data_IF_094817328450
#
_entry.id   IF_094817328450
#
_cell.length_a   1.000
_cell.length_b   1.000
_cell.length_c   1.000
_cell.angle_alpha   90.00
_cell.angle_beta   90.00
_cell.angle_gamma   90.00
#
_symmetry.space_group_name_H-M   'P 1'
#
loop_
_entity.id
_entity.type
_entity.pdbx_description
1 polymer ?
#
# COMPACT_ATOMS: atom_id res chain seq x y z
N UNK A 1 -21.08 1.55 14.52
CA UNK A 1 -19.57 2.07 14.12
C UNK A 1 -18.89 0.75 13.13
N UNK A 2 -19.51 -0.70 13.56
CA UNK A 2 -19.44 -1.41 12.45
C UNK A 2 -19.68 -1.91 11.19
N UNK A 3 -20.97 -1.64 11.07
CA UNK A 3 -22.06 -1.58 10.25
C UNK A 3 -20.91 -0.71 8.90
N UNK A 4 -20.25 0.42 9.21
CA UNK A 4 -19.65 1.47 8.31
C UNK A 4 -18.94 1.10 7.38
N UNK A 5 -17.69 -0.24 8.35
CA UNK A 5 -16.47 -0.60 8.07
C UNK A 5 -16.68 -1.47 7.07
N UNK A 6 -18.19 -2.25 6.89
CA UNK A 6 -18.58 -3.19 5.83
C UNK A 6 -18.80 -2.59 4.54
N UNK A 7 -19.46 -1.66 4.39
CA UNK A 7 -19.99 -0.84 3.31
C UNK A 7 -18.67 0.27 2.95
N UNK A 8 -17.54 0.12 4.02
CA UNK A 8 -16.00 1.05 3.21
C UNK A 8 -15.49 -0.41 2.56
N UNK A 9 -15.48 -1.49 2.88
CA UNK A 9 -14.71 -2.67 2.63
C UNK A 9 -15.02 -2.81 1.02
N UNK A 10 -16.42 -2.99 1.13
CA UNK A 10 -17.35 -3.56 -0.05
C UNK A 10 -17.24 -2.52 -1.40
N UNK A 11 -17.54 -1.74 -1.40
CA UNK A 11 -17.27 -0.11 -2.10
C UNK A 11 -15.90 0.41 -2.79
N UNK A 12 -14.61 0.03 -1.41
CA UNK A 12 -13.44 0.37 -1.99
C UNK A 12 -13.34 -1.25 -3.00
N UNK A 13 -13.44 -2.29 -2.82
CA UNK A 13 -13.33 -3.97 -3.41
C UNK A 13 -14.09 -2.95 -5.09
N UNK A 14 -15.17 -3.03 -4.58
CA UNK A 14 -16.24 -2.45 -5.95
C UNK A 14 -15.44 -1.29 -7.14
N UNK A 15 -15.07 -0.44 -6.45
CA UNK A 15 -13.98 0.70 -6.91
C UNK A 15 -12.93 0.72 -7.66
N UNK A 16 -12.02 -0.61 -7.12
CA UNK A 16 -10.78 -0.82 -7.33
C UNK A 16 -11.36 -1.93 -8.31
N UNK A 17 -11.92 -2.57 -8.62
CA UNK A 17 -12.33 -3.40 -10.00
C UNK A 17 -12.70 -2.65 -10.99
N UNK A 18 -13.57 -1.41 -11.04
CA UNK A 18 -13.74 -0.61 -11.76
C UNK A 18 -12.88 0.47 -12.15
N UNK A 19 -12.13 0.78 -11.11
CA UNK A 19 -10.81 1.79 -12.03
C UNK A 19 -9.96 0.56 -12.39
N UNK A 20 -9.30 -0.61 -11.61
CA UNK A 20 -8.55 -1.23 -12.68
C UNK A 20 -9.02 -1.73 -14.24
N UNK A 21 -10.32 -2.00 -13.96
CA UNK A 21 -10.97 -2.11 -15.40
C UNK A 21 -10.57 -1.01 -16.51
N UNK A 22 -11.29 -0.04 -16.16
CA UNK A 22 -10.70 1.46 -17.17
C UNK A 22 -9.50 1.85 -17.10
N UNK A 23 -8.37 1.30 -16.27
CA UNK A 23 -7.16 1.42 -16.43
C UNK A 23 -6.63 0.65 -17.99
N UNK A 24 -7.10 -0.87 -17.12
CA UNK A 24 -7.12 -1.64 -19.01
C UNK A 24 -7.47 -1.53 -20.19
N UNK A 25 -8.36 -0.93 -20.09
CA UNK A 25 -9.64 -0.71 -20.94
C UNK A 25 -8.51 0.63 -21.75
N UNK A 26 -8.61 1.54 -21.14
CA UNK A 26 -7.74 2.94 -21.72
C UNK A 26 -6.09 2.18 -22.45
N UNK A 27 -5.54 1.22 -21.62
CA UNK A 27 -4.01 1.29 -21.89
C UNK A 27 -4.60 0.35 -23.29
N UNK A 28 -4.95 -0.58 -23.53
CA UNK A 28 -5.47 -1.55 -24.88
C UNK A 28 -6.06 -0.56 -25.85
N UNK A 29 -6.46 0.61 -25.59
CA UNK A 29 -7.06 1.42 -26.45
C UNK A 29 -6.30 2.45 -27.32
N UNK A 30 -5.22 3.29 -26.40
CA UNK A 30 -4.26 3.91 -26.38
C UNK A 30 -2.51 3.19 -26.70
N UNK A 31 -2.56 1.84 -26.97
CA UNK A 31 -1.62 0.91 -27.60
C UNK A 31 -0.29 1.61 -26.73
N UNK A 32 -0.44 1.42 -25.02
CA UNK A 32 0.73 1.92 -24.33
C UNK A 32 2.01 1.51 -24.67
N UNK A 33 2.45 0.65 -25.79
CA UNK A 33 3.06 0.08 -26.02
C UNK A 33 4.76 0.61 -26.40
N UNK A 34 4.85 1.75 -26.12
CA UNK A 34 5.94 2.82 -26.29
C UNK A 34 6.28 3.16 -24.86
N UNK A 35 6.15 3.30 -23.92
CA UNK A 35 6.46 3.30 -22.44
C UNK A 35 6.99 2.00 -22.11
N UNK A 36 6.77 0.97 -22.32
CA UNK A 36 6.99 -0.59 -21.49
C UNK A 36 8.23 -1.10 -22.53
N UNK A 37 8.90 -0.16 -23.29
CA UNK A 37 10.22 -0.66 -23.99
C UNK A 37 11.30 -0.39 -23.30
N UNK A 38 11.28 0.29 -22.28
CA UNK A 38 12.32 0.77 -21.89
C UNK A 38 12.70 -0.14 -20.23
N UNK A 39 11.88 -0.90 -19.83
CA UNK A 39 12.66 -2.20 -19.06
C UNK A 39 12.24 -3.53 -19.70
N UNK A 40 13.64 -3.86 -20.00
CA UNK A 40 14.31 -5.19 -20.30
C UNK A 40 14.14 -5.58 -18.70
N UNK A 41 13.81 -5.72 -17.72
CA UNK A 41 14.10 -6.72 -16.65
C UNK A 41 12.91 -7.33 -16.18
N UNK A 42 11.47 -7.03 -16.91
CA UNK A 42 10.14 -7.37 -16.63
C UNK A 42 10.23 -8.96 -17.35
N UNK A 43 10.52 -10.25 -17.07
CA UNK A 43 9.80 -11.23 -17.30
C UNK A 43 8.40 -11.36 -17.74
N UNK A 44 7.75 -10.37 -16.90
CA UNK A 44 6.53 -10.53 -17.01
C UNK A 44 5.76 -9.67 -18.16
N UNK A 45 4.51 -10.15 -18.60
CA UNK A 45 3.33 -9.91 -19.64
C UNK A 45 3.88 -8.12 -19.95
N UNK A 46 4.31 -7.49 -21.09
CA UNK A 46 4.40 -6.30 -21.47
C UNK A 46 3.14 -5.52 -21.32
N UNK A 47 2.08 -5.90 -21.06
CA UNK A 47 0.89 -5.69 -21.81
C UNK A 47 0.08 -4.72 -20.31
N UNK A 48 0.29 -5.15 -19.17
CA UNK A 48 -0.41 -4.70 -17.88
C UNK A 48 0.20 -3.21 -17.39
N UNK A 49 -0.47 -2.17 -17.55
CA UNK A 49 0.28 -0.80 -16.48
C UNK A 49 0.49 -1.43 -15.30
N UNK A 50 1.67 -0.32 -14.85
CA UNK A 50 1.67 -0.79 -13.57
C UNK A 50 1.04 0.47 -12.32
N UNK A 51 -0.18 0.67 -12.73
CA UNK A 51 -1.14 1.31 -12.18
C UNK A 51 -2.11 0.79 -10.93
N UNK A 52 -1.98 -0.49 -11.22
CA UNK A 52 -3.34 -1.39 -10.40
C UNK A 52 -3.19 -0.96 -9.05
N UNK A 53 -1.88 -0.99 -8.23
CA UNK A 53 -1.95 0.04 -6.64
C UNK A 53 -2.22 1.27 -6.57
N UNK A 54 -2.37 2.01 -7.57
CA UNK A 54 -2.64 3.14 -7.39
C UNK A 54 -4.49 3.41 -7.49
N UNK A 55 -4.59 2.68 -8.32
CA UNK A 55 -6.32 2.03 -8.76
C UNK A 55 -6.70 1.79 -7.01
N UNK A 56 -6.18 0.54 -6.46
CA UNK A 56 -6.43 0.26 -5.33
C UNK A 56 -6.44 1.24 -4.41
N UNK A 57 -5.92 1.72 -3.93
CA UNK A 57 -5.21 2.69 -2.97
C UNK A 57 -6.24 4.12 -3.01
N UNK A 58 -6.72 4.62 -4.15
CA UNK A 58 -7.45 5.57 -4.47
C UNK A 58 -9.10 5.32 -4.31
N UNK A 59 -9.27 3.91 -5.04
CA UNK A 59 -10.97 2.72 -4.42
C UNK A 59 -11.15 3.20 -2.68
N UNK A 60 -9.41 2.83 -1.94
CA UNK A 60 -9.92 2.98 -0.13
C UNK A 60 -10.25 4.27 -0.12
N UNK A 61 -9.01 5.49 -0.79
CA UNK A 61 -9.10 6.63 -0.21
C UNK A 61 -10.69 7.29 -0.35
N UNK A 62 -11.01 7.09 -1.70
CA UNK A 62 -12.56 7.79 -1.96
C UNK A 62 -13.54 6.78 -0.77
N UNK A 63 -13.54 5.94 -1.18
CA UNK A 63 -14.40 4.80 -0.19
C UNK A 63 -14.61 6.15 1.64
N UNK A 64 -13.55 5.49 1.70
CA UNK A 64 -13.43 6.13 3.01
C UNK A 64 -13.97 7.28 3.16
N UNK A 65 -13.87 8.40 2.71
CA UNK A 65 -14.25 9.95 2.59
C UNK A 65 -15.96 9.72 2.46
N UNK A 66 -16.00 8.87 1.18
CA UNK A 66 -17.81 9.43 0.57
C UNK A 66 -18.60 8.54 1.84
N UNK A 67 -18.11 7.48 2.73
CA UNK A 67 -19.02 6.89 3.79
C UNK A 67 -19.58 7.88 4.61
N UNK A 68 -18.23 8.87 4.85
CA UNK A 68 -18.16 10.07 6.16
C UNK A 68 -17.90 9.67 7.89
N UNK A 69 -17.90 8.46 8.09
CA UNK A 69 -18.60 7.70 9.35
C UNK A 69 -16.87 7.15 9.41
N UNK A 70 -15.70 7.32 9.02
CA UNK A 70 -14.12 6.68 9.04
C UNK A 70 -13.66 8.17 10.16
N UNK A 71 -13.31 7.12 11.16
CA UNK A 71 -12.33 8.18 11.71
C UNK A 71 -11.28 8.62 10.72
N UNK A 72 -10.88 9.74 11.39
CA UNK A 72 -9.72 10.97 10.69
C UNK A 72 -8.47 10.12 10.55
N UNK A 73 -8.31 9.05 11.24
CA UNK A 73 -6.85 7.99 11.07
C UNK A 73 -6.82 6.98 9.95
N UNK A 74 -8.29 6.73 9.56
CA UNK A 74 -8.26 5.83 8.01
C UNK A 74 -7.97 6.54 6.91
N UNK A 75 -8.95 8.14 6.94
CA UNK A 75 -8.50 9.28 5.98
C UNK A 75 -6.97 9.58 5.77
N UNK A 76 -6.66 9.42 7.29
CA UNK A 76 -4.79 9.62 7.10
C UNK A 76 -4.07 8.84 6.12
N UNK A 77 -4.21 7.54 6.76
CA UNK A 77 -3.89 5.81 6.08
C UNK A 77 -3.71 5.82 5.16
N UNK A 78 -5.07 6.23 4.37
CA UNK A 78 -5.71 6.30 2.94
C UNK A 78 -4.90 7.40 1.97
N UNK A 79 -4.48 8.55 2.29
CA UNK A 79 -4.32 9.51 1.62
C UNK A 79 -2.17 8.89 1.36
N UNK A 80 -1.54 8.55 2.75
CA UNK A 80 -0.25 8.30 2.54
C UNK A 80 -0.28 6.85 1.83
N UNK A 81 -0.97 5.79 1.89
CA UNK A 81 -0.91 4.59 1.15
C UNK A 81 -1.03 4.89 -0.17
N UNK A 82 -2.04 6.27 -0.90
CA UNK A 82 -2.31 6.62 -2.14
C UNK A 82 -0.92 7.30 -2.87
N UNK A 83 0.17 7.75 -1.61
CA UNK A 83 1.34 8.67 -2.26
C UNK A 83 2.04 7.44 -2.25
N UNK A 84 2.42 6.36 -1.61
CA UNK A 84 3.19 5.65 -1.60
C UNK A 84 3.09 4.94 -2.93
N UNK A 85 1.37 4.54 -3.51
CA UNK A 85 1.81 3.70 -4.57
C UNK A 85 1.39 4.73 -5.53
N UNK A 86 1.56 5.75 -5.73
CA UNK A 86 1.83 6.64 -6.66
C UNK A 86 3.58 6.48 -7.23
N UNK A 87 4.08 6.72 -5.67
CA UNK A 87 5.87 6.21 -5.96
C UNK A 87 6.22 5.05 -6.38
N UNK A 88 5.45 3.86 -6.29
CA UNK A 88 5.70 2.46 -6.58
C UNK A 88 5.36 2.40 -8.07
N UNK A 89 4.51 3.14 -8.55
CA UNK A 89 4.41 3.32 -10.17
C UNK A 89 5.23 4.77 -11.03
N UNK A 90 5.72 5.52 -10.33
CA UNK A 90 6.95 6.19 -10.96
C UNK A 90 8.00 5.27 -10.72
N UNK A 91 8.18 4.71 -9.75
CA UNK A 91 9.15 3.51 -9.48
C UNK A 91 9.42 2.40 -11.06
N UNK A 92 8.34 2.24 -11.18
CA UNK A 92 7.83 1.15 -12.11
C UNK A 92 8.38 1.71 -13.72
N UNK A 93 7.95 3.30 -13.83
CA UNK A 93 7.91 3.81 -15.20
C UNK A 93 9.22 4.14 -15.34
N UNK A 94 9.76 4.65 -14.51
CA UNK A 94 10.89 6.00 -14.44
C UNK A 94 12.50 5.02 -14.20
N UNK A 95 12.37 3.85 -13.18
CA UNK A 95 13.60 2.89 -12.70
C UNK A 95 13.91 4.11 -11.71
N UNK A 96 13.21 4.47 -10.76
CA UNK A 96 14.35 5.62 -9.85
C UNK A 96 15.27 4.61 -8.64
N UNK A 97 16.32 5.38 -8.93
CA UNK A 97 17.60 5.20 -8.26
C UNK A 97 16.87 4.52 -6.80
N UNK A 98 17.48 3.55 -5.97
CA UNK A 98 17.41 3.04 -4.75
C UNK A 98 17.25 4.26 -3.67
N UNK A 99 17.95 5.02 -3.43
CA UNK A 99 17.84 6.01 -2.54
C UNK A 99 16.98 7.37 -2.41
N UNK A 100 16.48 7.62 -4.10
CA UNK A 100 15.31 8.93 -3.94
C UNK A 100 13.96 8.02 -3.71
N UNK A 101 13.95 6.43 -3.63
CA UNK A 101 12.68 5.46 -3.26
C UNK A 101 12.55 5.40 -1.96
N UNK A 102 13.86 5.17 -1.20
CA UNK A 102 13.95 4.88 0.16
C UNK A 102 13.68 6.56 0.77
N UNK A 103 13.85 7.42 0.35
CA UNK A 103 13.56 8.75 1.56
C UNK A 103 12.27 9.06 0.96
N UNK A 104 11.87 8.96 -0.33
CA UNK A 104 10.46 9.16 -0.47
C UNK A 104 9.49 8.48 0.36
N UNK A 105 9.71 7.07 0.34
CA UNK A 105 9.40 5.85 1.35
C UNK A 105 9.50 6.22 2.73
N UNK A 106 10.34 6.70 3.38
CA UNK A 106 11.30 7.39 4.48
C UNK A 106 9.86 8.20 4.96
N UNK A 107 9.58 9.49 3.80
CA UNK A 107 9.16 10.51 4.37
C UNK A 107 7.53 10.25 4.73
N UNK A 108 6.98 9.43 3.91
CA UNK A 108 5.86 8.75 3.53
C UNK A 108 5.22 7.96 4.21
N UNK A 109 6.22 7.25 4.87
CA UNK A 109 5.66 5.92 6.44
C UNK A 109 5.92 6.81 7.55
N UNK A 110 6.78 7.73 7.50
CA UNK A 110 7.35 8.62 8.55
C UNK A 110 6.03 9.38 8.99
N UNK A 111 5.73 10.09 8.28
CA UNK A 111 4.56 11.32 9.01
C UNK A 111 3.26 10.76 9.28
N UNK A 112 2.21 9.53 8.94
CA UNK A 112 1.16 9.45 9.56
C UNK A 112 1.75 8.48 10.86
N UNK A 113 2.92 7.89 11.12
CA UNK A 113 3.30 7.29 12.09
C UNK A 113 3.33 8.93 13.24
N UNK A 114 3.94 9.36 12.78
CA UNK A 114 3.87 10.27 13.98
C UNK A 114 2.53 11.74 13.96
N UNK A 115 1.65 11.57 12.93
CA UNK A 115 0.55 12.00 13.21
C UNK A 115 -0.27 11.64 14.30
N UNK A 116 -0.79 10.07 13.79
CA UNK A 116 -1.55 9.07 14.53
C UNK A 116 -0.95 9.11 15.64
N UNK A 117 0.49 8.86 15.85
CA UNK A 117 1.03 8.43 16.86
C UNK A 117 0.94 6.64 17.58
N UNK A 118 1.36 5.94 16.06
CA UNK A 118 1.13 5.00 16.29
C UNK A 118 2.67 4.40 16.32
N UNK A 119 3.35 3.82 16.98
CA UNK A 119 4.07 3.26 17.73
C UNK A 119 4.08 1.73 17.97
N UNK A 120 5.23 0.72 17.05
CA UNK A 120 5.45 -0.20 17.81
C UNK A 120 6.26 -0.43 19.12
N UNK A 121 4.84 -0.71 20.33
CA UNK A 121 5.57 -0.91 21.64
C UNK A 121 7.01 -2.26 21.82
N UNK A 122 7.72 -1.79 21.51
CA UNK A 122 9.04 -3.31 21.72
C UNK A 122 9.15 -3.07 22.91
N UNK A 123 9.01 -2.96 23.74
CA UNK A 123 9.23 -2.29 25.69
C UNK A 123 8.28 -3.33 25.74
N UNK A 124 6.94 -3.80 25.38
CA UNK A 124 6.78 -5.15 26.00
C UNK A 124 7.19 -6.27 25.99
N UNK A 125 7.95 -6.43 24.42
CA UNK A 125 8.23 -7.39 23.96
C UNK A 125 9.72 -7.73 24.30
N UNK A 126 10.12 -7.05 24.57
CA UNK A 126 11.99 -7.16 24.99
C UNK A 126 11.97 -7.31 26.45
N UNK A 127 11.14 -6.21 27.45
CA UNK A 127 11.07 -6.05 28.88
C UNK A 127 12.25 -4.84 28.85
N UNK A 128 12.96 -4.21 28.14
CA UNK A 128 13.67 -3.05 27.93
C UNK A 128 13.14 -2.22 27.92
N UNK A 129 13.78 -0.76 28.47
CA UNK A 129 12.55 0.38 29.10
C UNK A 129 13.72 1.53 27.94
N UNK A 130 12.87 1.47 26.62
CA UNK A 130 13.26 1.99 25.16
C UNK A 130 12.49 3.55 25.26
N UNK A 131 13.43 4.27 24.88
CA UNK A 131 13.07 5.85 24.57
C UNK A 131 12.00 5.79 23.37
N UNK A 132 11.15 6.60 23.31
CA UNK A 132 9.44 6.45 22.50
C UNK A 132 10.67 6.99 20.65
N UNK A 133 11.86 7.30 20.53
CA UNK A 133 12.41 8.26 19.79
C UNK A 133 12.93 6.72 18.89
N UNK A 134 13.14 5.37 19.79
CA UNK A 134 13.51 3.88 19.27
C UNK A 134 12.55 3.33 18.85
N UNK A 135 11.00 3.42 19.34
CA UNK A 135 10.20 2.96 18.79
C UNK A 135 9.33 3.50 17.87
N UNK A 136 9.87 4.88 17.71
CA UNK A 136 9.52 5.41 16.19
C UNK A 136 10.28 4.97 15.12
N UNK A 137 11.77 4.99 15.60
CA UNK A 137 12.58 4.79 14.47
C UNK A 137 12.00 2.77 13.76
N UNK A 138 12.52 2.17 14.63
CA UNK A 138 11.90 0.48 14.66
C UNK A 138 10.44 0.45 13.77
N UNK A 139 9.44 1.18 14.08
CA UNK A 139 8.17 1.42 13.48
C UNK A 139 8.49 1.87 11.91
N UNK A 140 9.03 2.76 11.76
CA UNK A 140 9.20 3.27 10.36
C UNK A 140 9.95 1.95 9.46
N UNK A 141 11.21 1.57 10.34
CA UNK A 141 12.32 0.43 9.81
C UNK A 141 11.57 -0.44 9.15
N UNK A 142 10.26 -1.10 9.82
CA UNK A 142 9.36 -1.96 9.77
C UNK A 142 8.38 -1.70 8.60
N UNK A 143 7.90 -1.13 8.98
CA UNK A 143 6.90 -0.70 7.87
C UNK A 143 7.50 -0.28 6.32
N UNK A 144 8.98 0.29 6.21
CA UNK A 144 9.55 0.07 4.96
C UNK A 144 9.79 -1.32 4.70
N UNK A 145 10.07 -2.04 5.43
CA UNK A 145 11.06 -3.52 5.23
C UNK A 145 9.72 -4.14 4.41
N UNK A 146 8.65 -4.19 5.36
CA UNK A 146 7.31 -4.71 4.98
C UNK A 146 6.73 -4.49 3.37
N UNK A 147 6.95 -3.15 3.01
CA UNK A 147 6.78 -2.28 1.53
C UNK A 147 7.62 -3.16 0.50
N UNK A 148 8.88 -2.69 0.92
CA UNK A 148 9.96 -3.08 0.20
C UNK A 148 9.93 -5.20 -0.15
N UNK A 149 9.48 -5.53 0.96
CA UNK A 149 8.97 -7.20 0.62
C UNK A 149 8.18 -7.49 -0.20
N UNK A 150 6.87 -6.91 -0.03
CA UNK A 150 5.56 -7.44 -0.52
C UNK A 150 6.20 -6.90 -1.91
N UNK A 151 7.00 -5.71 -2.26
CA UNK A 151 7.01 -5.28 -3.41
C UNK A 151 8.31 -6.06 -4.45
N UNK A 152 9.28 -7.17 -3.31
CA UNK A 152 10.24 -8.21 -4.16
C UNK A 152 9.55 -9.37 -4.69
N UNK A 153 8.52 -9.54 -3.69
CA UNK A 153 7.81 -10.84 -3.94
C UNK A 153 6.40 -10.42 -5.18
N UNK A 154 6.54 -9.28 -5.52
CA UNK A 154 5.26 -9.18 -6.25
C UNK A 154 5.68 -9.24 -7.93
N UNK A 155 7.49 -9.73 -8.06
CA UNK A 155 7.76 -9.47 -9.19
C UNK A 155 7.67 -11.54 -9.41
N UNK A 156 6.88 -12.34 -9.09
CA UNK A 156 6.00 -13.26 -9.39
C UNK A 156 4.64 -13.25 -9.34
N UNK A 157 4.14 -13.74 -10.33
CA UNK A 157 2.54 -13.63 -10.75
C UNK A 157 1.33 -14.56 -9.57
N UNK A 158 0.94 -13.54 -9.07
CA UNK A 158 0.18 -14.37 -7.48
C UNK A 158 0.47 -14.56 -6.45
N UNK A 159 1.99 -14.42 -6.34
CA UNK A 159 2.51 -14.30 -5.26
C UNK A 159 2.11 -13.77 -3.95
N UNK A 160 2.42 -12.49 -4.51
CA UNK A 160 1.79 -11.24 -3.40
C UNK A 160 0.99 -11.01 -3.12
N UNK A 161 -0.11 -11.56 -3.44
CA UNK A 161 -1.63 -11.62 -3.81
C UNK A 161 -2.41 -12.66 -2.76
N UNK A 162 -1.38 -14.09 -2.75
CA UNK A 162 -1.35 -15.02 -1.78
C UNK A 162 -0.79 -14.70 -0.78
N UNK A 163 0.08 -13.79 -0.09
CA UNK A 163 0.89 -13.75 1.16
C UNK A 163 0.37 -12.54 1.33
N UNK A 164 0.01 -11.25 0.98
CA UNK A 164 -1.09 -10.21 1.33
C UNK A 164 -2.29 -10.80 2.04
N UNK A 165 -3.16 -11.46 1.46
CA UNK A 165 -4.30 -12.14 1.49
C UNK A 165 -4.19 -13.24 2.88
N UNK A 166 -3.35 -14.37 3.03
CA UNK A 166 -2.88 -14.84 4.22
C UNK A 166 -2.56 -13.67 5.28
N UNK A 167 -2.23 -12.71 5.27
CA UNK A 167 -1.74 -12.32 6.34
C UNK A 167 -3.00 -11.14 6.81
N UNK A 168 -3.60 -10.75 5.84
CA UNK A 168 -4.98 -10.33 6.44
C UNK A 168 -5.77 -11.45 6.81
N UNK A 169 -6.41 -12.49 6.72
CA UNK A 169 -7.09 -13.68 7.33
C UNK A 169 -6.73 -13.69 8.33
N UNK A 170 -5.42 -14.11 8.79
CA UNK A 170 -4.22 -14.31 10.10
C UNK A 170 -4.93 -13.01 10.99
N UNK A 171 -4.54 -11.60 10.67
CA UNK A 171 -4.85 -10.81 11.54
C UNK A 171 -6.53 -10.72 11.56
N UNK A 172 -7.48 -10.52 11.04
CA UNK A 172 -8.63 -10.66 11.32
C UNK A 172 -8.79 -11.89 12.34
N UNK A 173 -8.81 -13.01 12.01
CA UNK A 173 -8.97 -14.14 13.15
C UNK A 173 -8.07 -14.03 14.15
N UNK A 174 -6.97 -12.92 14.22
CA UNK A 174 -6.77 -12.65 15.70
C UNK A 174 -7.39 -11.35 16.35
N UNK A 175 -8.23 -10.44 15.70
CA UNK A 175 -9.27 -9.65 16.84
C UNK A 175 -10.06 -9.97 16.61
N UNK A 176 -10.63 -11.54 16.13
CA UNK A 176 -11.78 -12.15 16.97
C UNK A 176 -11.75 -12.73 17.80
N UNK A 177 -10.44 -13.30 18.09
CA UNK A 177 -9.64 -14.54 19.25
C UNK A 177 -9.57 -13.56 20.43
N UNK A 178 -9.46 -12.09 20.64
CA UNK A 178 -8.85 -11.01 21.77
C UNK A 178 -10.82 -11.00 22.11
#
# INVERSE_FOLDING_TARGET
MQLNIYYVAILSIALSGVFNWIILYITKKYSFKKLSLLNEKRLVNKNTPPLGGVASAAAFFISVNFLGSADYNFIIIGAFSLLISILGSIDDFFNLSWKIKLFFQSIFVAMPIIYLNIFLNIESLLNLDLNNSFNFLISVLWVILIINSINFIDNMDGLAVVVTGSICYQSILLTYSL
#
